data_IF_618994592030
#
_entry.id   IF_618994592030
#
_cell.length_a   1.000
_cell.length_b   1.000
_cell.length_c   1.000
_cell.angle_alpha   90.00
_cell.angle_beta   90.00
_cell.angle_gamma   90.00
#
_symmetry.space_group_name_H-M   'P 1'
#
loop_
_entity.id
_entity.type
_entity.pdbx_description
1 polymer ?
#
# COMPACT_ATOMS: atom_id res chain seq x y z
N UNK A 1 6.88 -19.20 10.41
CA UNK A 1 5.97 -18.86 8.93
C UNK A 1 6.64 -20.24 8.14
N UNK A 2 5.62 -20.65 7.45
CA UNK A 2 6.18 -22.06 6.42
C UNK A 2 6.79 -21.44 4.83
N UNK A 3 7.84 -21.90 4.80
CA UNK A 3 8.55 -21.62 3.29
C UNK A 3 7.55 -21.68 2.17
N UNK A 4 6.51 -22.33 2.01
CA UNK A 4 5.40 -21.80 1.34
C UNK A 4 5.01 -20.39 0.79
N UNK A 5 4.63 -19.80 2.38
CA UNK A 5 4.36 -18.57 2.37
C UNK A 5 5.41 -17.35 2.05
N UNK A 6 6.17 -17.83 2.60
CA UNK A 6 7.14 -16.73 2.00
C UNK A 6 7.88 -16.68 0.46
N UNK A 7 7.28 -17.99 -0.35
CA UNK A 7 7.41 -17.89 -1.76
C UNK A 7 6.78 -17.24 -2.28
N UNK A 8 5.32 -17.20 -1.68
CA UNK A 8 4.25 -16.21 -2.00
C UNK A 8 3.91 -15.07 -2.23
N UNK A 9 4.62 -14.40 -1.16
CA UNK A 9 5.01 -13.12 -0.83
C UNK A 9 6.05 -12.69 -1.69
N UNK A 10 6.97 -13.57 -1.79
CA UNK A 10 8.45 -13.43 -2.68
C UNK A 10 7.89 -13.11 -4.45
N UNK A 11 6.79 -13.75 -4.49
CA UNK A 11 6.14 -13.89 -6.07
C UNK A 11 5.53 -12.65 -6.49
N UNK A 12 4.57 -12.37 -5.49
CA UNK A 12 3.86 -11.06 -5.16
C UNK A 12 4.60 -9.51 -5.30
N UNK A 13 5.50 -9.57 -4.52
CA UNK A 13 6.64 -8.35 -4.60
C UNK A 13 7.71 -8.15 -5.02
N UNK A 14 8.34 -9.20 -5.43
CA UNK A 14 9.64 -9.21 -5.89
C UNK A 14 10.09 -8.18 -6.59
N UNK A 15 9.10 -7.33 -7.11
CA UNK A 15 9.39 -6.07 -8.32
C UNK A 15 9.16 -5.05 -7.30
N UNK A 16 8.39 -4.53 -6.18
CA UNK A 16 8.31 -3.75 -5.00
C UNK A 16 9.95 -4.11 -3.63
N UNK A 17 9.90 -5.47 -3.95
CA UNK A 17 11.10 -5.49 -3.33
C UNK A 17 12.25 -4.95 -3.63
N UNK A 18 12.83 -5.17 -4.73
CA UNK A 18 13.63 -4.55 -5.82
C UNK A 18 14.05 -3.19 -5.67
N UNK A 19 12.56 -3.01 -5.71
CA UNK A 19 12.66 -0.96 -5.99
C UNK A 19 13.15 -0.49 -4.55
N UNK A 20 12.40 -1.20 -3.05
CA UNK A 20 12.85 -0.90 -1.90
C UNK A 20 14.46 -1.09 -1.98
N UNK A 21 14.89 -2.18 -2.27
CA UNK A 21 16.33 -2.24 -2.22
C UNK A 21 17.38 -1.59 -3.04
N UNK A 22 17.08 -1.09 -4.20
CA UNK A 22 17.39 -0.31 -5.58
C UNK A 22 17.26 1.27 -4.31
N UNK A 23 16.26 1.62 -3.95
CA UNK A 23 16.06 2.84 -3.63
C UNK A 23 16.64 3.00 -1.79
N UNK A 24 17.09 1.98 -1.29
CA UNK A 24 17.81 1.70 -0.25
C UNK A 24 19.25 1.78 -0.50
N UNK A 25 19.76 1.42 -1.39
CA UNK A 25 21.04 1.09 -1.91
C UNK A 25 21.20 2.55 -2.32
N UNK A 26 20.87 3.07 -3.33
CA UNK A 26 21.07 4.92 -4.01
C UNK A 26 20.84 5.57 -2.67
N UNK A 27 19.89 5.43 -1.27
CA UNK A 27 19.94 6.65 -0.34
C UNK A 27 21.53 5.77 0.21
N UNK A 28 22.02 4.65 0.35
CA UNK A 28 23.19 4.59 1.44
C UNK A 28 24.88 5.17 0.24
N UNK A 29 24.20 4.68 -1.26
CA UNK A 29 25.53 5.79 -2.22
C UNK A 29 25.30 7.12 -2.15
N UNK A 30 23.92 7.72 -2.24
CA UNK A 30 24.20 9.26 -1.92
C UNK A 30 24.77 9.78 -0.43
N UNK A 31 24.60 8.53 0.72
CA UNK A 31 24.82 9.00 2.18
C UNK A 31 26.63 8.98 2.25
N UNK A 32 27.36 7.50 1.43
CA UNK A 32 28.25 7.70 1.67
C UNK A 32 29.25 8.61 0.45
N UNK A 33 28.74 8.89 -0.40
CA UNK A 33 29.03 10.08 -1.62
C UNK A 33 29.15 11.41 -0.62
N UNK A 34 28.58 11.80 -0.30
CA UNK A 34 28.34 13.37 0.34
C UNK A 34 29.39 13.28 1.43
N UNK A 35 30.14 12.07 1.85
CA UNK A 35 31.22 12.52 3.00
C UNK A 35 32.53 12.81 2.29
N UNK A 36 32.55 13.18 0.94
CA UNK A 36 33.72 13.55 0.18
C UNK A 36 33.17 14.62 -0.71
N UNK A 37 32.14 15.46 -0.17
CA UNK A 37 31.57 16.70 -1.15
C UNK A 37 31.64 17.59 0.07
N UNK A 38 32.39 18.97 -0.13
CA UNK A 38 32.82 20.04 0.21
C UNK A 38 31.20 20.43 0.92
N UNK A 39 31.17 20.59 2.76
CA UNK A 39 30.28 20.74 3.28
C UNK A 39 29.48 22.17 3.12
N UNK A 40 30.58 22.96 2.75
CA UNK A 40 29.39 24.71 2.66
C UNK A 40 28.65 24.46 1.60
N UNK A 41 29.18 23.93 0.44
CA UNK A 41 28.35 23.82 -0.97
C UNK A 41 27.04 23.66 -0.86
N UNK A 42 26.81 22.64 0.38
CA UNK A 42 25.70 22.20 0.51
C UNK A 42 25.30 22.47 1.11
N UNK A 43 25.29 23.20 2.52
CA UNK A 43 24.73 23.72 3.55
C UNK A 43 24.33 25.47 3.10
N UNK A 44 24.80 25.66 2.30
CA UNK A 44 24.60 27.57 1.76
C UNK A 44 23.77 27.41 0.52
N UNK A 45 24.05 26.49 -0.37
CA UNK A 45 23.41 26.42 -1.80
C UNK A 45 22.30 25.36 -2.33
N UNK A 46 22.92 24.01 -1.99
CA UNK A 46 22.06 22.92 -2.30
C UNK A 46 20.56 22.58 -1.45
N UNK A 47 20.76 22.75 -0.29
CA UNK A 47 19.52 21.98 0.57
C UNK A 47 19.40 23.26 0.50
N UNK A 48 19.13 24.49 0.38
CA UNK A 48 18.37 25.16 0.34
C UNK A 48 17.75 25.09 -0.62
N UNK A 49 18.58 25.13 -1.96
CA UNK A 49 17.46 25.20 -3.27
C UNK A 49 16.50 23.94 -3.43
N UNK A 50 16.92 22.86 -2.63
CA UNK A 50 15.97 21.47 -2.80
C UNK A 50 15.04 21.91 -1.71
N UNK A 51 15.24 22.73 -0.70
CA UNK A 51 13.81 23.16 -0.05
C UNK A 51 12.81 24.09 -0.93
N UNK A 52 13.66 24.86 -1.02
CA UNK A 52 12.34 25.70 -2.08
C UNK A 52 11.87 24.54 -3.35
N UNK A 53 12.35 23.61 -3.71
CA UNK A 53 11.75 23.11 -4.90
C UNK A 53 10.91 22.27 -4.02
N UNK A 54 11.40 21.70 -2.82
CA UNK A 54 10.18 20.53 -2.66
C UNK A 54 8.72 21.64 -2.35
N UNK A 55 8.96 22.67 -1.39
CA UNK A 55 8.23 23.70 -1.97
C UNK A 55 7.08 23.66 -2.46
N UNK A 56 7.49 24.12 -3.56
CA UNK A 56 7.18 24.23 -5.34
C UNK A 56 6.35 22.96 -5.46
N UNK A 57 7.05 21.72 -5.22
CA UNK A 57 6.23 20.34 -5.44
C UNK A 57 5.18 20.33 -4.71
N UNK A 58 5.54 20.81 -3.21
CA UNK A 58 3.51 20.79 -2.67
C UNK A 58 2.63 21.33 -2.69
N UNK A 59 3.10 22.93 -2.87
CA UNK A 59 2.42 23.90 -3.97
C UNK A 59 1.58 23.31 -5.51
N UNK A 60 2.52 22.49 -6.07
CA UNK A 60 1.41 22.43 -7.03
C UNK A 60 1.30 20.73 -6.95
N UNK A 61 1.17 20.24 -6.60
CA UNK A 61 0.96 18.73 -6.23
C UNK A 61 -0.40 19.02 -5.28
N UNK A 62 -0.72 20.01 -4.66
CA UNK A 62 -1.77 20.20 -3.43
C UNK A 62 -3.15 20.60 -4.51
N UNK A 63 -2.20 21.84 -5.31
CA UNK A 63 -3.61 22.17 -6.33
C UNK A 63 -3.99 21.42 -7.20
N UNK A 64 -3.10 20.29 -7.86
CA UNK A 64 -3.64 19.69 -8.63
C UNK A 64 -4.70 18.93 -8.61
N UNK A 65 -4.50 18.04 -6.99
CA UNK A 65 -5.18 16.97 -6.40
C UNK A 65 -6.50 18.12 -5.85
N UNK A 66 -6.64 18.82 -5.66
CA UNK A 66 -7.71 19.97 -5.45
C UNK A 66 -8.41 19.92 -6.31
N UNK A 67 -7.68 20.32 -7.34
CA UNK A 67 -8.67 20.50 -8.70
C UNK A 67 -9.14 19.24 -8.88
N UNK A 68 -8.92 18.16 -8.99
CA UNK A 68 -9.50 16.54 -9.30
C UNK A 68 -10.24 16.22 -7.84
N UNK A 69 -9.84 16.55 -6.94
CA UNK A 69 -10.36 15.70 -5.97
C UNK A 69 -11.92 15.32 -5.81
N UNK A 70 -12.86 15.59 -6.76
CA UNK A 70 -14.38 14.97 -7.24
C UNK A 70 -14.68 14.35 -5.82
N UNK A 71 -14.76 15.02 -4.41
CA UNK A 71 -15.27 14.72 -3.42
C UNK A 71 -14.65 13.26 -3.02
N UNK A 72 -13.66 12.86 -3.15
CA UNK A 72 -12.65 11.57 -2.34
C UNK A 72 -11.60 12.20 -1.69
N UNK A 73 -12.37 11.34 -0.32
CA UNK A 73 -11.77 11.81 0.88
C UNK A 73 -10.20 11.17 0.79
N UNK A 74 -9.60 10.46 0.80
CA UNK A 74 -7.95 10.19 0.50
C UNK A 74 -7.22 11.06 -0.45
N UNK A 75 -7.90 11.68 -1.29
CA UNK A 75 -7.29 12.79 -2.40
C UNK A 75 -6.88 14.12 -1.27
N UNK A 76 -8.20 14.50 -0.74
CA UNK A 76 -8.01 15.51 0.37
C UNK A 76 -7.04 15.53 1.32
N UNK A 77 -7.07 14.42 1.77
CA UNK A 77 -5.96 14.08 3.07
C UNK A 77 -4.46 14.13 2.22
N UNK A 78 -4.44 13.75 1.34
CA UNK A 78 -2.99 13.90 1.34
C UNK A 78 -2.53 15.46 0.34
N UNK A 79 -3.63 16.26 -0.30
CA UNK A 79 -3.53 17.70 -0.65
C UNK A 79 -3.69 18.64 0.54
N UNK A 80 -4.22 18.22 1.91
CA UNK A 80 -3.97 18.63 3.09
C UNK A 80 -2.95 18.18 3.55
N UNK A 81 -2.13 17.51 3.55
CA UNK A 81 -0.85 17.06 3.93
C UNK A 81 0.41 17.53 3.30
N UNK A 82 0.32 17.90 1.71
CA UNK A 82 1.32 18.83 1.02
C UNK A 82 1.27 20.37 1.38
N UNK A 83 0.07 20.77 1.77
CA UNK A 83 -0.33 21.98 1.87
C UNK A 83 0.32 22.33 3.60
N UNK A 84 -0.09 21.87 4.42
CA UNK A 84 0.94 21.65 6.04
C UNK A 84 2.29 21.40 5.54
N UNK A 85 2.82 20.90 5.19
CA UNK A 85 4.01 20.57 4.48
C UNK A 85 4.61 21.41 4.16
N UNK A 86 4.13 21.97 2.89
CA UNK A 86 4.77 22.85 1.97
C UNK A 86 4.89 24.41 3.21
N UNK A 87 3.81 25.04 3.71
CA UNK A 87 3.85 25.95 5.03
C UNK A 87 4.70 25.69 5.78
N UNK A 88 4.85 24.74 6.70
CA UNK A 88 5.81 24.26 7.43
C UNK A 88 7.50 24.31 7.06
N UNK A 89 7.50 24.01 5.52
CA UNK A 89 9.03 23.89 5.17
C UNK A 89 8.90 25.37 4.84
N UNK A 90 8.36 26.22 4.39
CA UNK A 90 8.37 27.84 4.09
C UNK A 90 8.36 28.38 5.55
N UNK A 91 7.75 28.38 6.23
CA UNK A 91 8.19 28.60 7.48
C UNK A 91 9.40 28.49 8.21
N UNK A 92 10.10 27.17 8.53
CA UNK A 92 11.39 27.05 8.43
C UNK A 92 12.58 27.96 7.77
N UNK A 93 12.20 27.91 6.17
CA UNK A 93 13.30 28.66 5.38
C UNK A 93 13.38 30.47 5.63
N UNK A 94 11.70 30.76 5.87
CA UNK A 94 11.99 32.40 6.53
C UNK A 94 12.29 32.59 7.89
N UNK A 95 11.99 31.77 9.07
CA UNK A 95 12.49 31.98 10.46
C UNK A 95 14.54 31.93 9.87
N UNK A 96 15.10 30.49 9.42
CA UNK A 96 16.19 30.59 9.32
C UNK A 96 17.04 31.31 8.35
N UNK A 97 16.52 31.77 7.28
CA UNK A 97 16.95 32.66 6.12
C UNK A 97 16.78 34.73 6.58
N UNK A 98 15.72 34.54 7.24
CA UNK A 98 15.22 36.21 7.66
C UNK A 98 15.64 36.32 8.90
N UNK A 99 15.24 36.04 9.66
CA UNK A 99 15.72 36.09 11.37
C UNK A 99 16.55 35.01 11.75
N UNK A 100 17.73 34.43 10.91
CA UNK A 100 18.79 33.55 11.74
C UNK A 100 18.30 32.71 12.93
N UNK A 101 17.14 32.54 12.88
CA UNK A 101 16.60 31.04 13.58
C UNK A 101 15.99 29.90 13.61
N UNK A 102 17.66 29.13 13.62
CA UNK A 102 17.66 27.24 12.75
C UNK A 102 16.75 26.88 13.67
N UNK A 103 15.60 26.36 13.13
CA UNK A 103 14.94 25.52 13.47
C UNK A 103 14.56 24.32 13.26
N UNK A 104 15.34 24.02 12.04
CA UNK A 104 15.55 22.75 12.45
C UNK A 104 17.23 22.58 12.39
N UNK A 105 17.96 22.87 13.04
CA UNK A 105 18.98 23.34 12.89
C UNK A 105 20.09 22.22 12.08
N UNK A 106 19.68 22.91 10.43
CA UNK A 106 20.62 22.13 9.32
C UNK A 106 21.68 22.27 9.40
N UNK A 107 22.56 22.69 9.97
CA UNK A 107 23.65 22.38 10.10
C UNK A 107 24.70 21.17 10.99
N UNK A 108 25.66 21.11 11.37
CA UNK A 108 26.59 20.38 11.83
C UNK A 108 26.37 20.16 13.13
N UNK A 109 25.18 20.10 13.83
CA UNK A 109 25.01 20.14 15.33
C UNK A 109 23.84 18.86 15.46
N UNK A 110 23.86 18.62 16.58
CA UNK A 110 22.61 17.03 16.67
C UNK A 110 21.58 17.90 16.46
N UNK A 111 20.42 17.12 16.31
CA UNK A 111 19.30 17.70 16.29
C UNK A 111 18.29 18.15 17.23
N UNK A 112 17.45 19.61 17.81
CA UNK A 112 17.56 18.96 18.91
C UNK A 112 16.12 18.26 19.01
N UNK A 113 15.40 17.85 20.10
CA UNK A 113 13.95 17.29 20.72
C UNK A 113 13.15 18.19 19.89
N UNK A 114 13.06 19.85 19.90
CA UNK A 114 11.80 20.07 19.25
C UNK A 114 11.92 20.29 17.44
N UNK A 115 13.36 19.98 16.77
CA UNK A 115 13.61 19.76 15.78
C UNK A 115 12.99 18.45 15.22
N UNK A 116 13.04 17.66 15.90
CA UNK A 116 12.71 15.98 15.90
C UNK A 116 11.15 16.13 16.21
N UNK A 117 10.61 16.75 16.92
CA UNK A 117 9.06 16.53 17.66
C UNK A 117 8.51 17.84 15.61
N UNK A 118 9.22 18.73 15.34
CA UNK A 118 8.77 19.12 13.51
C UNK A 118 8.61 17.90 12.77
N UNK A 119 10.05 17.68 12.79
CA UNK A 119 10.34 16.28 11.57
C UNK A 119 9.28 15.31 11.88
N UNK A 120 9.22 14.25 13.30
CA UNK A 120 8.35 13.76 13.34
C UNK A 120 6.52 13.99 13.09
N UNK A 121 5.99 15.05 13.11
CA UNK A 121 4.83 15.38 12.93
C UNK A 121 4.30 15.81 11.40
N UNK A 122 5.93 16.13 10.57
CA UNK A 122 5.65 16.30 9.30
C UNK A 122 5.42 14.50 8.76
N UNK A 123 6.49 13.68 8.82
CA UNK A 123 6.42 12.59 9.12
C UNK A 123 5.10 12.11 9.33
N UNK A 124 4.46 11.72 10.32
CA UNK A 124 3.00 11.54 10.52
C UNK A 124 1.98 11.66 9.25
N UNK A 125 1.97 13.53 8.99
CA UNK A 125 1.15 13.93 7.63
C UNK A 125 1.29 13.35 6.32
N UNK A 126 2.51 12.87 6.13
CA UNK A 126 2.91 11.93 4.97
C UNK A 126 2.11 10.05 5.69
N UNK A 127 1.44 10.06 6.37
CA UNK A 127 0.98 8.58 6.81
C UNK A 127 -0.64 8.69 6.22
N UNK A 128 -1.19 9.39 6.77
CA UNK A 128 -2.57 9.67 6.65
C UNK A 128 -3.09 9.67 5.31
N UNK A 129 -2.46 9.66 4.37
CA UNK A 129 -3.36 8.89 2.67
C UNK A 129 -3.43 7.64 2.38
N UNK A 130 -1.93 7.13 3.02
CA UNK A 130 -1.85 5.78 2.98
C UNK A 130 -2.97 4.99 4.08
N UNK A 131 -3.39 5.81 5.23
CA UNK A 131 -3.82 5.05 6.39
C UNK A 131 -5.89 5.13 5.71
N UNK A 132 -5.65 6.26 5.17
CA UNK A 132 -7.03 6.71 4.91
C UNK A 132 -7.72 6.05 3.57
N UNK A 133 -6.63 5.41 2.90
CA UNK A 133 -7.16 4.29 1.50
C UNK A 133 -7.33 2.87 1.88
N UNK A 134 -6.40 2.29 3.00
CA UNK A 134 -6.30 1.70 3.70
C UNK A 134 -7.48 1.13 4.35
N UNK A 135 -8.04 1.98 4.78
CA UNK A 135 -9.11 1.99 6.06
C UNK A 135 -9.43 3.65 6.18
N UNK A 136 -10.47 3.61 5.62
CA UNK A 136 -11.17 5.00 5.40
C UNK A 136 -11.79 5.45 6.69
N UNK A 137 -12.10 6.51 7.38
CA UNK A 137 -12.54 7.03 8.56
C UNK A 137 -12.29 6.57 10.09
N UNK A 138 -10.53 5.70 9.34
CA UNK A 138 -9.80 5.15 10.55
C UNK A 138 -9.41 6.65 11.35
N UNK A 139 -8.96 7.76 10.70
CA UNK A 139 -8.40 8.74 11.37
C UNK A 139 -9.56 9.69 11.83
N UNK A 140 -9.70 9.21 13.29
CA UNK A 140 -10.63 10.19 14.03
C UNK A 140 -9.65 11.38 15.12
N UNK A 141 -9.93 12.49 15.53
CA UNK A 141 -9.75 12.74 16.69
C UNK A 141 -8.91 12.33 17.71
N UNK A 142 -9.88 11.44 18.61
CA UNK A 142 -9.21 10.67 19.23
C UNK A 142 -8.32 9.73 18.99
N UNK A 143 -7.75 9.15 17.78
CA UNK A 143 -6.66 8.27 17.65
C UNK A 143 -5.91 9.00 17.37
N UNK A 144 -6.02 10.32 16.78
CA UNK A 144 -5.08 11.48 16.29
C UNK A 144 -4.37 11.62 17.67
N UNK A 145 -4.87 12.11 19.01
CA UNK A 145 -4.52 12.38 20.03
C UNK A 145 -3.97 11.20 20.65
N UNK A 146 -4.06 10.18 20.25
CA UNK A 146 -3.45 8.98 21.04
C UNK A 146 -1.98 8.57 20.60
N UNK A 147 -1.98 8.85 18.96
CA UNK A 147 -0.66 8.68 18.30
C UNK A 147 0.01 10.03 18.42
N UNK A 148 -0.23 11.28 18.80
CA UNK A 148 0.47 12.42 19.08
C UNK A 148 0.77 13.00 19.81
N UNK A 149 0.23 12.74 21.07
CA UNK A 149 0.27 13.37 22.23
C UNK A 149 1.46 12.15 23.04
N UNK A 150 1.55 10.93 23.25
CA UNK A 150 2.91 10.29 23.65
C UNK A 150 3.65 10.92 22.90
N UNK A 151 4.20 11.23 21.75
CA UNK A 151 5.71 11.87 21.27
C UNK A 151 5.64 13.01 21.66
N UNK A 152 4.56 13.91 22.03
CA UNK A 152 5.04 15.13 22.14
C UNK A 152 5.46 15.23 24.15
N UNK A 153 4.84 14.94 24.89
CA UNK A 153 4.71 14.17 26.18
C UNK A 153 6.65 13.74 26.26
N UNK A 154 7.28 12.67 25.20
CA UNK A 154 8.39 12.52 25.17
C UNK A 154 9.11 13.76 24.71
N UNK A 155 9.04 14.81 24.14
CA UNK A 155 9.63 15.38 23.78
C UNK A 155 9.82 16.59 25.36
N UNK A 156 8.38 16.96 25.66
CA UNK A 156 8.48 17.98 26.86
C UNK A 156 9.17 17.06 28.15
N UNK A 157 9.33 16.05 28.74
CA UNK A 157 10.19 15.06 29.25
C UNK A 157 11.71 15.36 29.05
N UNK A 158 11.90 15.18 27.97
CA UNK A 158 13.71 15.42 27.08
C UNK A 158 13.61 16.70 27.94
N UNK A 159 13.11 17.67 27.34
CA UNK A 159 13.56 19.19 27.27
C UNK A 159 13.50 19.65 28.84
N UNK A 160 12.26 18.84 29.39
CA UNK A 160 12.67 19.18 31.09
C UNK A 160 13.59 18.74 31.77
N UNK A 161 13.94 17.87 31.74
CA UNK A 161 15.07 16.54 32.65
C UNK A 161 16.67 17.26 32.44
N UNK A 162 16.59 17.06 30.42
CA UNK A 162 18.38 16.76 29.69
C UNK A 162 19.13 15.99 30.66
N UNK A 163 18.93 15.50 31.58
CA UNK A 163 19.45 14.40 32.34
C UNK A 163 19.41 13.12 31.58
N UNK A 164 18.49 12.51 30.64
CA UNK A 164 18.13 11.50 30.02
C UNK A 164 18.08 12.01 28.43
N UNK A 165 18.67 10.86 27.53
CA UNK A 165 18.72 11.38 26.06
C UNK A 165 17.48 10.02 25.50
N UNK A 166 16.34 10.99 25.43
CA UNK A 166 14.87 10.31 24.89
C UNK A 166 15.12 10.51 23.59
N UNK A 167 15.69 11.07 22.50
CA UNK A 167 16.29 11.30 20.93
C UNK A 167 15.66 9.87 20.29
N UNK A 168 16.31 8.89 20.72
CA UNK A 168 16.12 7.47 20.56
C UNK A 168 14.91 7.34 20.64
N UNK A 169 13.94 7.66 21.40
CA UNK A 169 12.21 7.33 21.15
C UNK A 169 11.60 8.23 20.78
N UNK A 170 11.99 8.98 20.79
CA UNK A 170 11.44 10.50 19.34
C UNK A 170 11.95 9.88 17.54
N UNK A 171 13.23 9.21 17.72
CA UNK A 171 13.63 8.56 16.34
C UNK A 171 13.02 7.66 15.92
N UNK A 172 12.49 6.75 16.56
CA UNK A 172 11.58 5.55 16.93
C UNK A 172 10.41 5.66 16.29
N UNK A 173 9.69 6.97 16.64
CA UNK A 173 8.15 6.95 16.24
C UNK A 173 8.10 7.09 15.09
N UNK A 174 8.51 7.32 13.66
CA UNK A 174 7.92 7.14 12.42
C UNK A 174 8.17 5.82 11.86
N UNK A 175 8.95 5.07 12.92
CA UNK A 175 8.82 3.81 12.39
C UNK A 175 8.13 2.86 12.95
N UNK A 176 7.23 3.05 13.67
CA UNK A 176 6.04 2.61 14.52
C UNK A 176 4.36 2.74 13.94
N UNK A 177 4.86 4.10 13.33
CA UNK A 177 3.99 4.87 12.29
C UNK A 177 3.34 4.16 11.19
N UNK A 178 4.94 3.54 10.47
CA UNK A 178 5.46 2.83 9.23
C UNK A 178 4.60 1.44 9.38
N UNK A 179 4.70 1.27 10.32
CA UNK A 179 4.61 -0.69 11.12
C UNK A 179 2.83 -0.39 11.18
N UNK A 180 2.36 0.84 11.89
CA UNK A 180 1.06 0.58 11.77
C UNK A 180 -0.20 1.01 10.68
N UNK A 181 0.79 1.69 9.57
CA UNK A 181 0.16 1.29 8.04
C UNK A 181 0.21 0.05 7.49
N UNK A 182 0.95 -0.45 7.85
CA UNK A 182 1.95 -1.82 6.82
C UNK A 182 0.15 -2.84 7.98
N UNK A 183 0.19 -2.95 8.75
CA UNK A 183 -1.00 -3.57 9.75
C UNK A 183 -2.48 -3.82 9.25
N UNK A 184 -2.54 -2.28 8.50
CA UNK A 184 -3.66 -1.68 8.00
C UNK A 184 -3.89 -2.88 6.40
N UNK A 185 -2.89 -2.90 5.89
CA UNK A 185 -2.44 -3.18 4.64
C UNK A 185 -2.86 -4.97 4.57
N UNK A 186 -2.87 -5.65 4.99
CA UNK A 186 -3.57 -7.15 4.97
C UNK A 186 -4.57 -6.83 5.07
N UNK A 187 -5.32 -6.47 6.13
CA UNK A 187 -6.62 -6.32 6.47
C UNK A 187 -7.47 -5.74 4.89
N UNK A 188 -6.66 -4.89 4.51
CA UNK A 188 -7.45 -4.44 2.92
C UNK A 188 -7.33 -4.98 1.84
N UNK A 189 -6.12 -5.84 1.68
CA UNK A 189 -5.86 -7.15 0.40
C UNK A 189 -6.69 -7.69 1.11
N UNK A 190 -7.19 -8.83 1.79
CA UNK A 190 -8.14 -9.74 2.31
C UNK A 190 -9.62 -8.85 1.60
N UNK A 191 -10.08 -7.54 1.90
CA UNK A 191 -10.89 -7.32 1.48
C UNK A 191 -11.38 -6.99 0.22
N UNK A 192 -10.12 -6.60 -0.18
CA UNK A 192 -9.95 -6.75 -2.21
C UNK A 192 -10.04 -8.04 -2.73
N UNK A 193 -9.43 -8.96 -1.99
CA UNK A 193 -9.46 -10.53 -2.50
C UNK A 193 -11.42 -11.00 -2.18
N UNK A 194 -11.88 -10.23 -1.34
CA UNK A 194 -13.31 -10.88 -1.43
C UNK A 194 -14.18 -10.06 -2.07
N UNK A 195 -13.97 -8.73 -2.29
CA UNK A 195 -14.56 -7.61 -3.62
C UNK A 195 -14.57 -7.88 -4.66
N UNK A 196 -13.41 -8.32 -5.50
CA UNK A 196 -12.80 -8.15 -6.87
C UNK A 196 -12.33 -9.24 -7.06
N UNK A 197 -12.58 -9.49 -8.52
CA UNK A 197 -12.18 -10.73 -9.57
C UNK A 197 -10.80 -10.32 -9.74
N UNK A 198 -10.31 -8.76 -10.02
CA UNK A 198 -9.08 -8.42 -10.78
C UNK A 198 -8.35 -7.97 -9.92
N UNK A 199 -7.14 -7.75 -9.37
CA UNK A 199 -6.57 -6.84 -8.09
C UNK A 199 -5.98 -5.68 -8.75
N UNK A 200 -6.10 -5.93 -10.19
CA UNK A 200 -5.22 -4.72 -10.83
C UNK A 200 -5.99 -3.06 -10.96
N UNK A 201 -7.14 -3.31 -11.08
CA UNK A 201 -7.94 -2.16 -10.45
C UNK A 201 -7.67 -1.26 -9.68
N UNK A 202 -7.39 -2.20 -8.21
CA UNK A 202 -6.88 -1.75 -6.91
C UNK A 202 -4.95 -2.05 -7.17
N UNK A 203 -4.73 -1.16 -7.31
CA UNK A 203 -3.40 -0.98 -7.28
C UNK A 203 -2.74 -0.83 -5.67
N UNK A 204 -2.40 -2.30 -5.04
CA UNK A 204 -1.82 -2.30 -4.13
C UNK A 204 -0.72 -2.01 -3.75
N UNK A 205 0.02 -2.56 -5.21
CA UNK A 205 1.25 -2.48 -5.21
C UNK A 205 2.05 -0.95 -5.35
N UNK A 206 1.08 0.33 -5.63
CA UNK A 206 1.26 1.41 -5.80
C UNK A 206 1.58 2.04 -3.97
N UNK A 207 0.71 1.46 -3.44
CA UNK A 207 0.60 1.40 -1.72
C UNK A 207 1.35 1.05 -0.87
N UNK A 208 1.78 -0.22 -1.64
CA UNK A 208 3.32 -1.11 -0.97
C UNK A 208 4.52 -0.11 -1.45
N UNK A 209 4.31 0.66 -2.51
CA UNK A 209 5.78 1.21 -2.67
C UNK A 209 5.97 2.92 -2.40
N UNK A 210 4.85 3.09 -2.05
CA UNK A 210 4.81 4.58 -0.97
C UNK A 210 5.10 4.34 0.51
N UNK A 211 4.94 3.20 1.38
CA UNK A 211 4.83 2.64 2.21
C UNK A 211 6.73 2.26 2.34
N UNK A 212 7.63 1.74 1.24
CA UNK A 212 8.70 1.11 1.03
C UNK A 212 9.81 2.65 1.12
N UNK A 213 8.92 4.03 0.10
CA UNK A 213 9.84 5.18 0.24
C UNK A 213 9.57 5.56 1.91
N UNK A 214 8.73 5.54 2.04
CA UNK A 214 8.24 6.10 3.76
C UNK A 214 9.21 5.44 4.90
N UNK A 215 9.33 3.91 4.79
CA UNK A 215 10.64 3.26 5.33
C UNK A 215 12.07 3.69 4.90
N UNK A 216 12.11 4.04 3.74
CA UNK A 216 13.66 4.25 3.45
C UNK A 216 13.75 5.89 3.92
N UNK A 217 12.52 6.92 4.14
CA UNK A 217 12.41 8.42 4.62
C UNK A 217 12.87 8.02 6.03
N UNK A 218 11.78 6.75 6.96
CA UNK A 218 12.34 6.78 7.98
C UNK A 218 13.99 6.48 8.26
N UNK A 219 14.69 5.43 7.60
CA UNK A 219 15.80 5.44 7.46
C UNK A 219 16.72 6.58 7.66
N UNK A 220 16.68 7.22 6.82
CA UNK A 220 17.49 8.35 7.03
C UNK A 220 17.43 9.55 7.47
N UNK A 221 15.65 9.29 8.08
CA UNK A 221 15.45 9.88 9.86
C UNK A 221 16.52 9.52 10.75
N UNK A 222 16.90 8.48 10.72
CA UNK A 222 17.32 7.89 12.02
C UNK A 222 18.96 7.71 11.67
N UNK A 223 19.43 7.93 10.53
CA UNK A 223 20.25 8.08 10.39
C UNK A 223 20.94 9.88 10.40
N UNK A 224 19.85 10.61 10.26
CA UNK A 224 20.25 11.98 10.56
C UNK A 224 20.51 12.27 12.12
N UNK A 225 19.86 11.51 13.33
CA UNK A 225 19.85 11.24 14.23
C UNK A 225 21.47 11.02 15.38
N UNK A 226 21.96 9.94 14.19
CA UNK A 226 23.19 9.57 14.76
C UNK A 226 24.20 10.04 14.31
N UNK A 227 24.09 10.71 13.03
CA UNK A 227 25.10 10.97 12.02
C UNK A 227 25.23 12.97 11.82
N UNK A 228 26.76 13.03 11.60
CA UNK A 228 26.73 14.60 11.66
C UNK A 228 26.96 15.08 10.13
N UNK A 229 26.82 13.97 9.23
CA UNK A 229 26.83 14.40 7.81
C UNK A 229 25.85 15.46 7.63
N UNK A 230 27.05 16.55 6.83
CA UNK A 230 26.15 17.81 6.05
C UNK A 230 25.19 17.23 5.03
N UNK A 231 25.13 16.10 4.59
CA UNK A 231 24.08 15.96 3.48
C UNK A 231 23.14 15.32 3.47
N UNK A 232 22.79 14.93 5.25
CA UNK A 232 21.83 14.17 5.63
C UNK A 232 20.47 14.83 5.52
N UNK A 233 20.80 16.24 5.65
CA UNK A 233 19.38 16.92 5.06
C UNK A 233 18.86 16.76 3.26
N UNK A 234 19.64 17.00 2.82
CA UNK A 234 19.75 17.25 1.24
C UNK A 234 19.00 15.72 0.95
N UNK A 235 19.68 14.56 1.47
CA UNK A 235 19.35 13.43 1.06
C UNK A 235 17.96 12.87 1.78
N UNK A 236 17.05 13.18 2.70
CA UNK A 236 16.36 13.00 2.76
C UNK A 236 14.62 14.25 2.27
N UNK A 237 15.46 15.19 2.07
CA UNK A 237 14.65 15.97 1.08
C UNK A 237 14.41 15.84 -0.44
N UNK A 238 15.51 15.41 -0.88
CA UNK A 238 15.44 14.32 -2.37
C UNK A 238 14.47 13.29 -1.59
N UNK A 239 14.65 12.07 -0.83
CA UNK A 239 13.31 10.97 -0.76
C UNK A 239 11.97 12.10 -0.68
N UNK A 240 12.38 12.81 0.17
CA UNK A 240 10.55 13.36 -0.22
C UNK A 240 10.36 14.15 -1.08
N UNK A 241 11.13 14.67 -2.24
CA UNK A 241 10.87 14.57 -3.46
C UNK A 241 9.74 13.75 -4.38
N UNK A 242 10.84 12.43 -4.01
CA UNK A 242 10.43 11.34 -4.76
C UNK A 242 9.20 11.25 -4.26
N UNK A 243 8.67 10.92 -2.91
CA UNK A 243 7.59 10.75 -2.40
C UNK A 243 5.90 11.57 -3.02
N UNK A 244 6.81 12.82 -2.93
CA UNK A 244 5.64 14.41 -3.04
C UNK A 244 5.36 13.86 -4.92
N UNK A 245 6.52 13.51 -5.71
CA UNK A 245 5.85 13.66 -6.85
C UNK A 245 5.39 12.00 -7.70
N UNK A 246 5.36 10.76 -7.03
CA UNK A 246 5.38 9.36 -7.02
C UNK A 246 3.51 9.71 -6.38
N UNK A 247 3.83 9.90 -4.88
CA UNK A 247 2.39 10.03 -4.46
C UNK A 247 1.39 10.92 -5.20
N UNK A 248 1.73 11.85 -5.53
CA UNK A 248 0.87 12.75 -6.17
C UNK A 248 0.16 12.08 -8.03
N UNK A 249 1.04 11.53 -8.40
CA UNK A 249 0.76 10.70 -9.64
C UNK A 249 -0.15 10.19 -9.37
N UNK A 250 0.28 8.79 -8.60
CA UNK A 250 -0.44 7.45 -8.54
C UNK A 250 -2.36 8.36 -7.61
N UNK A 251 -2.35 9.42 -6.77
CA UNK A 251 -3.49 9.30 -6.68
C UNK A 251 -4.43 10.17 -7.62
N UNK A 252 -3.34 11.23 -8.51
CA UNK A 252 -4.64 11.27 -9.46
C UNK A 252 -4.96 10.35 -10.42
N UNK A 253 -4.17 9.46 -10.86
CA UNK A 253 -5.10 8.63 -11.41
C UNK A 253 -5.77 7.44 -10.67
N UNK A 254 -5.69 6.83 -9.72
CA UNK A 254 -6.55 6.07 -8.67
C UNK A 254 -7.60 6.23 -8.43
N UNK A 255 -8.57 5.20 -8.95
CA UNK A 255 -9.59 5.30 -8.50
C UNK A 255 -10.21 5.04 -7.36
N UNK A 256 -11.42 5.21 -6.91
CA UNK A 256 -11.84 5.24 -5.41
C UNK A 256 -12.16 3.77 -5.68
N UNK A 257 -11.52 2.64 -4.30
CA UNK A 257 -12.03 1.35 -4.54
C UNK A 257 -13.65 1.68 -3.69
N UNK A 258 -13.72 2.04 -2.70
CA UNK A 258 -14.59 2.30 -1.76
C UNK A 258 -16.06 3.22 -1.95
N UNK A 259 -15.88 3.72 -3.31
CA UNK A 259 -16.90 5.24 -3.35
C UNK A 259 -18.19 4.69 -3.81
N UNK A 260 -18.51 3.15 -3.67
CA UNK A 260 -19.96 2.46 -3.36
C UNK A 260 -20.45 2.40 -2.12
N UNK A 261 -19.48 2.82 -0.87
CA UNK A 261 -19.70 2.25 0.36
C UNK A 261 -19.77 3.18 1.25
N UNK A 262 -20.53 3.00 2.25
CA UNK A 262 -20.57 4.50 3.66
C UNK A 262 -19.31 3.81 3.85
N UNK A 263 -18.59 4.88 5.33
CA UNK A 263 -17.83 4.59 6.10
C UNK A 263 -17.92 3.66 7.14
N UNK A 264 -19.19 3.13 7.68
CA UNK A 264 -19.58 2.20 8.98
C UNK A 264 -19.65 1.09 7.64
N UNK A 265 -20.05 0.88 6.57
CA UNK A 265 -20.26 -0.42 5.71
C UNK A 265 -18.46 -0.98 6.04
N UNK A 266 -17.90 0.25 6.07
CA UNK A 266 -16.40 0.06 5.68
C UNK A 266 -15.86 -0.75 6.96
N UNK A 267 -16.04 0.15 7.81
CA UNK A 267 -15.62 0.11 9.41
C UNK A 267 -16.05 -2.01 9.55
N UNK A 268 -17.53 -1.84 9.57
CA UNK A 268 -18.21 -3.01 9.88
C UNK A 268 -17.52 -4.14 8.99
N UNK A 269 -17.15 -4.14 7.57
CA UNK A 269 -16.81 -5.14 6.79
C UNK A 269 -14.91 -5.45 7.23
N UNK A 270 -14.47 -4.67 7.74
CA UNK A 270 -12.23 -4.64 7.93
C UNK A 270 -12.92 -5.32 9.43
N UNK A 271 -13.65 -4.88 10.29
CA UNK A 271 -14.01 -5.49 11.35
C UNK A 271 -13.94 -7.34 11.33
N UNK A 272 -15.16 -7.57 9.99
CA UNK A 272 -15.46 -9.24 10.29
C UNK A 272 -14.24 -9.35 9.98
N UNK A 273 -13.79 -9.06 8.90
CA UNK A 273 -12.13 -9.95 8.59
C UNK A 273 -11.03 -9.74 9.34
N UNK A 274 -10.84 -8.76 10.17
CA UNK A 274 -9.87 -8.70 11.55
C UNK A 274 -10.39 -10.00 12.40
N UNK A 275 -11.79 -9.83 12.84
CA UNK A 275 -12.06 -11.44 13.90
C UNK A 275 -12.32 -12.48 13.34
N UNK A 276 -12.52 -12.46 12.07
CA UNK A 276 -12.49 -13.71 11.12
C UNK A 276 -11.01 -14.57 11.14
N UNK A 277 -10.04 -13.98 11.00
CA UNK A 277 -8.40 -14.00 10.77
C UNK A 277 -7.96 -14.44 12.35
N UNK A 278 -8.51 -13.90 13.16
CA UNK A 278 -8.48 -13.85 14.53
C UNK A 278 -9.02 -15.82 15.06
N UNK A 279 -9.73 -15.65 14.35
CA UNK A 279 -10.73 -17.16 14.46
C UNK A 279 -9.77 -18.31 13.93
N UNK A 280 -9.14 -18.30 12.62
CA UNK A 280 -8.74 -19.44 11.45
C UNK A 280 -7.20 -19.14 12.43
N UNK A 281 -7.04 -18.58 12.92
CA UNK A 281 -5.65 -19.14 14.17
C UNK A 281 -5.79 -20.11 15.17
N UNK A 282 -6.76 -20.38 15.66
CA UNK A 282 -7.20 -21.10 16.63
C UNK A 282 -8.08 -22.57 16.55
N UNK A 283 -8.59 -22.59 15.34
CA UNK A 283 -9.07 -24.10 14.98
C UNK A 283 -9.35 -24.30 13.70
N UNK A 284 -8.64 -25.48 13.66
CA UNK A 284 -8.55 -26.40 11.94
C UNK A 284 -10.48 -26.95 11.63
N UNK A 285 -10.57 -26.18 11.06
CA UNK A 285 -12.05 -26.17 10.42
C UNK A 285 -12.35 -27.75 10.20
N UNK A 286 -13.24 -28.06 11.39
CA UNK A 286 -13.72 -29.62 10.51
C UNK A 286 -14.83 -28.71 9.69
N UNK A 287 -15.02 -29.83 8.19
CA UNK A 287 -16.20 -29.20 7.35
C UNK A 287 -17.53 -29.39 8.09
N UNK A 288 -18.07 -28.18 8.26
CA UNK A 288 -19.66 -28.06 8.69
C UNK A 288 -20.58 -28.97 7.62
N UNK A 289 -21.40 -29.85 7.82
CA UNK A 289 -22.11 -29.60 6.72
C UNK A 289 -23.09 -28.34 6.10
N UNK A 290 -23.22 -28.21 4.83
CA UNK A 290 -23.95 -26.96 4.42
C UNK A 290 -25.39 -26.96 4.88
N UNK A 291 -26.09 -26.55 5.60
CA UNK A 291 -27.54 -26.38 5.06
C UNK A 291 -28.02 -26.63 4.09
N UNK A 292 -29.52 -26.83 3.87
CA UNK A 292 -29.53 -27.12 2.24
C UNK A 292 -30.30 -26.00 2.16
N UNK A 293 -30.39 -24.83 2.48
CA UNK A 293 -30.75 -23.20 2.00
C UNK A 293 -29.00 -23.10 1.71
N UNK A 294 -28.32 -23.45 1.73
CA UNK A 294 -26.77 -22.47 0.86
C UNK A 294 -26.23 -24.18 -0.06
N UNK A 295 -26.85 -25.32 0.36
CA UNK A 295 -27.06 -25.97 -0.70
C UNK A 295 -27.72 -25.68 -2.10
N UNK A 296 -28.61 -25.05 -2.22
CA UNK A 296 -29.32 -24.50 -3.10
C UNK A 296 -28.79 -23.24 -3.46
N UNK A 297 -28.38 -22.28 -2.63
CA UNK A 297 -28.16 -20.97 -2.74
C UNK A 297 -26.47 -21.41 -3.79
N UNK A 298 -25.39 -22.18 -3.81
CA UNK A 298 -24.64 -23.23 -4.48
C UNK A 298 -24.81 -23.30 -5.69
N UNK A 299 -26.13 -24.31 -5.51
CA UNK A 299 -26.50 -25.36 -7.06
C UNK A 299 -26.86 -23.70 -8.08
N UNK A 300 -27.55 -22.90 -7.65
CA UNK A 300 -28.04 -21.86 -8.24
C UNK A 300 -26.65 -20.42 -8.65
N UNK A 301 -25.47 -20.69 -7.88
CA UNK A 301 -24.31 -19.79 -7.88
C UNK A 301 -23.51 -21.18 -9.34
N UNK A 302 -23.31 -22.24 -9.20
CA UNK A 302 -22.91 -22.88 -10.54
C UNK A 302 -23.77 -23.26 -11.76
N UNK A 303 -25.08 -22.77 -11.40
CA UNK A 303 -25.76 -23.16 -12.76
C UNK A 303 -25.23 -22.04 -13.57
N UNK A 304 -25.58 -20.46 -12.69
CA UNK A 304 -24.96 -19.45 -13.47
C UNK A 304 -23.82 -19.09 -13.55
N UNK A 305 -22.57 -19.44 -12.86
CA UNK A 305 -21.20 -19.94 -13.57
C UNK A 305 -21.16 -20.41 -15.04
N UNK A 306 -21.65 -21.51 -15.02
CA UNK A 306 -21.89 -22.52 -15.80
C UNK A 306 -22.56 -21.87 -17.52
N UNK A 307 -23.58 -21.55 -17.66
CA UNK A 307 -24.47 -20.90 -18.27
C UNK A 307 -24.11 -19.94 -19.04
N UNK A 308 -24.22 -18.79 -18.12
CA UNK A 308 -23.70 -16.87 -17.97
C UNK A 308 -22.28 -17.07 -18.34
N UNK A 309 -21.25 -17.80 -18.46
CA UNK A 309 -19.79 -17.21 -17.97
C UNK A 309 -19.66 -16.13 -17.56
N UNK A 310 -20.28 -15.36 -16.45
CA UNK A 310 -20.24 -14.16 -15.97
C UNK A 310 -18.49 -13.89 -15.42
N UNK A 311 -17.57 -14.91 -15.28
CA UNK A 311 -15.68 -14.82 -14.48
C UNK A 311 -15.33 -14.39 -16.05
N UNK A 312 -16.31 -14.52 -17.44
CA UNK A 312 -15.45 -13.90 -18.48
C UNK A 312 -15.11 -12.40 -18.39
N UNK A 313 -16.37 -12.05 -17.80
CA UNK A 313 -16.15 -9.77 -17.50
C UNK A 313 -14.56 -9.78 -16.79
N UNK A 314 -13.95 -9.33 -17.18
CA UNK A 314 -12.49 -8.94 -16.31
C UNK A 314 -13.06 -7.85 -14.91
N UNK A 315 -14.32 -7.22 -14.97
CA UNK A 315 -14.66 -6.17 -14.29
C UNK A 315 -15.24 -6.91 -13.64
N UNK A 316 -15.67 -8.28 -13.41
CA UNK A 316 -16.62 -9.11 -11.87
C UNK A 316 -16.36 -8.60 -10.74
N UNK A 317 -17.91 -8.55 -10.15
CA UNK A 317 -17.48 -8.29 -8.56
C UNK A 317 -18.34 -8.87 -7.78
N UNK A 318 -18.07 -9.10 -6.69
CA UNK A 318 -19.06 -9.79 -5.61
C UNK A 318 -20.74 -9.17 -5.83
N UNK A 319 -20.56 -8.02 -6.08
CA UNK A 319 -21.71 -7.57 -6.16
C UNK A 319 -23.04 -8.44 -7.10
N UNK A 320 -22.03 -8.57 -8.26
CA UNK A 320 -22.83 -9.46 -9.29
C UNK A 320 -23.39 -10.46 -9.07
N UNK A 321 -23.00 -11.27 -7.86
CA UNK A 321 -23.43 -12.63 -7.47
C UNK A 321 -24.17 -12.09 -6.08
N UNK A 322 -24.21 -10.78 -5.63
CA UNK A 322 -25.14 -10.32 -4.82
C UNK A 322 -26.61 -10.66 -5.48
N UNK A 323 -26.38 -9.69 -6.56
CA UNK A 323 -28.02 -9.90 -7.72
C UNK A 323 -28.28 -10.80 -8.01
N UNK A 324 -27.94 -12.09 -8.35
CA UNK A 324 -28.05 -13.70 -8.51
C UNK A 324 -28.67 -14.43 -7.37
N UNK A 325 -27.99 -13.98 -5.75
CA UNK A 325 -28.28 -14.69 -4.85
C UNK A 325 -29.47 -13.72 -3.82
N UNK A 326 -29.66 -12.71 -4.17
CA UNK A 326 -30.35 -11.81 -3.52
C UNK A 326 -29.70 -11.87 -1.75
N UNK A 327 -28.46 -12.22 -1.70
CA UNK A 327 -27.67 -12.19 -0.17
C UNK A 327 -26.82 -10.96 -0.39
N UNK A 328 -26.06 -10.81 1.16
CA UNK A 328 -24.76 -9.77 1.45
C UNK A 328 -23.65 -10.37 1.03
N UNK A 329 -22.95 -9.41 1.11
CA UNK A 329 -21.18 -9.82 0.80
C UNK A 329 -21.02 -10.20 1.76
N UNK A 330 -20.91 -10.31 2.90
CA UNK A 330 -20.42 -10.82 4.24
C UNK A 330 -20.81 -12.35 3.70
N UNK A 331 -22.40 -12.50 3.64
CA UNK A 331 -22.81 -13.88 3.57
C UNK A 331 -22.06 -15.04 2.49
N UNK A 332 -21.91 -13.99 1.07
CA UNK A 332 -21.47 -14.41 0.22
C UNK A 332 -20.04 -15.23 0.44
N UNK A 333 -19.08 -14.05 0.86
CA UNK A 333 -17.87 -14.63 1.21
C UNK A 333 -17.81 -15.87 2.56
N UNK A 334 -18.58 -15.89 3.42
CA UNK A 334 -18.62 -17.08 4.05
C UNK A 334 -19.32 -17.99 3.13
N UNK A 335 -20.24 -18.50 2.48
CA UNK A 335 -20.49 -18.93 1.64
C UNK A 335 -19.49 -19.89 0.77
N UNK A 336 -18.65 -18.94 0.00
CA UNK A 336 -17.39 -19.12 -0.68
C UNK A 336 -16.28 -20.00 0.00
N UNK A 337 -16.17 -19.44 0.84
CA UNK A 337 -15.05 -20.16 2.11
C UNK A 337 -15.34 -21.23 2.58
N UNK A 338 -16.68 -21.61 3.18
CA UNK A 338 -16.99 -22.64 3.61
C UNK A 338 -17.56 -24.20 2.77
N UNK A 339 -17.83 -23.70 1.58
CA UNK A 339 -18.41 -24.62 0.34
C UNK A 339 -16.67 -24.79 -0.35
N UNK A 340 -15.91 -24.02 -0.97
CA UNK A 340 -15.35 -24.46 -1.53
C UNK A 340 -13.74 -23.88 -0.74
N UNK A 341 -13.59 -23.46 0.45
CA UNK A 341 -12.12 -23.03 0.81
C UNK A 341 -11.54 -21.81 0.46
N UNK A 342 -12.39 -21.20 -0.44
CA UNK A 342 -11.86 -20.03 -1.23
C UNK A 342 -12.63 -18.70 -1.25
N UNK A 343 -11.73 -17.37 -1.32
CA UNK A 343 -12.15 -15.77 -1.42
C UNK A 343 -12.53 -16.33 -3.03
N UNK A 344 -13.39 -15.07 -3.05
CA UNK A 344 -14.13 -14.47 -4.58
C UNK A 344 -13.16 -14.31 -5.33
N UNK A 345 -12.02 -13.58 -4.94
CA UNK A 345 -10.99 -13.57 -6.23
C UNK A 345 -10.38 -15.18 -6.74
N UNK A 346 -10.41 -15.69 -5.41
CA UNK A 346 -9.76 -17.17 -6.05
C UNK A 346 -11.22 -17.97 -6.86
N UNK A 347 -12.28 -18.27 -6.49
CA UNK A 347 -13.23 -18.76 -6.95
C UNK A 347 -13.40 -18.56 -8.40
N UNK A 348 -13.28 -17.49 -8.90
CA UNK A 348 -13.78 -16.60 -9.96
C UNK A 348 -12.69 -17.50 -10.71
N UNK A 349 -11.26 -16.85 -10.63
CA UNK A 349 -10.07 -16.80 -11.35
C UNK A 349 -9.36 -18.42 -11.70
N UNK A 350 -10.38 -19.78 -10.59
CA UNK A 350 -10.26 -20.71 -10.65
C UNK A 350 -11.09 -21.44 -11.71
N UNK A 351 -12.37 -20.39 -12.28
CA UNK A 351 -13.41 -20.57 -13.66
C UNK A 351 -12.28 -20.10 -14.72
N UNK A 352 -11.72 -19.21 -14.73
CA UNK A 352 -10.76 -18.22 -15.69
C UNK A 352 -9.65 -19.41 -16.19
N UNK A 353 -9.01 -19.96 -15.32
CA UNK A 353 -7.99 -20.87 -15.15
C UNK A 353 -8.02 -22.21 -15.84
N UNK A 354 -9.55 -22.97 -15.18
CA UNK A 354 -10.17 -23.97 -16.02
C UNK A 354 -10.78 -23.58 -18.04
N UNK A 355 -11.21 -22.65 -17.76
CA UNK A 355 -11.50 -21.74 -19.38
C UNK A 355 -10.37 -21.88 -20.16
N UNK A 356 -8.90 -21.44 -19.41
CA UNK A 356 -7.50 -20.90 -20.67
C UNK A 356 -7.26 -22.29 -20.91
N UNK A 357 -7.21 -23.14 -20.30
CA UNK A 357 -6.63 -24.75 -20.37
C UNK A 357 -7.74 -25.39 -21.42
N UNK A 358 -8.75 -25.55 -21.95
CA UNK A 358 -9.94 -25.81 -22.45
C UNK A 358 -9.31 -25.03 -23.88
N UNK A 359 -9.09 -23.23 -23.85
CA UNK A 359 -8.51 -22.73 -24.83
C UNK A 359 -7.52 -22.91 -25.29
N UNK A 360 -6.72 -23.09 -24.73
CA UNK A 360 -5.71 -24.03 -24.93
C UNK A 360 -5.36 -25.31 -25.44
N UNK A 361 -6.05 -26.02 -24.88
CA UNK A 361 -6.53 -27.07 -25.46
C UNK A 361 -7.39 -27.40 -27.33
N UNK A 362 -8.03 -26.64 -27.21
CA UNK A 362 -8.61 -26.24 -28.49
C UNK A 362 -8.24 -25.96 -29.66
N UNK A 363 -7.08 -24.27 -29.17
CA UNK A 363 -6.94 -23.49 -30.13
C UNK A 363 -4.98 -23.38 -29.70
N UNK A 364 -4.35 -24.85 -29.88
CA UNK A 364 -3.04 -24.64 -29.37
C UNK A 364 -2.00 -23.36 -30.14
N UNK A 365 -2.24 -22.81 -30.97
CA UNK A 365 -2.19 -21.56 -31.72
C UNK A 365 -2.03 -20.33 -31.19
N UNK A 366 -3.21 -20.34 -30.73
CA UNK A 366 -3.67 -18.98 -29.71
C UNK A 366 -2.36 -18.40 -29.22
N UNK A 367 -2.43 -16.98 -29.11
CA UNK A 367 -1.28 -16.40 -28.81
C UNK A 367 -1.68 -16.17 -26.52
N UNK A 368 -0.71 -16.29 -25.78
CA UNK A 368 -0.93 -16.38 -24.59
C UNK A 368 -1.76 -14.90 -23.85
N UNK A 369 -1.49 -13.87 -24.91
CA UNK A 369 -2.50 -12.86 -24.82
C UNK A 369 -3.40 -13.17 -25.36
N UNK A 370 -4.27 -13.77 -26.14
CA UNK A 370 -5.54 -13.89 -26.61
C UNK A 370 -6.31 -14.88 -26.22
N UNK A 371 -5.19 -15.80 -25.21
CA UNK A 371 -6.07 -16.89 -24.66
C UNK A 371 -6.59 -16.09 -22.83
N UNK A 372 -5.43 -15.02 -22.49
CA UNK A 372 -5.98 -14.08 -21.42
C UNK A 372 -6.82 -13.21 -21.82
N UNK A 373 -6.92 -12.60 -22.49
CA UNK A 373 -7.93 -11.28 -22.86
C UNK A 373 -9.86 -12.24 -22.94
N UNK A 374 -9.61 -13.53 -23.97
CA UNK A 374 -10.71 -13.83 -23.86
C UNK A 374 -11.17 -14.70 -22.52
N UNK A 375 -10.29 -15.57 -21.82
CA UNK A 375 -10.71 -15.84 -20.34
C UNK A 375 -11.34 -14.68 -19.28
N UNK A 376 -11.02 -13.69 -19.60
CA UNK A 376 -11.37 -12.32 -18.84
C UNK A 376 -10.17 -11.81 -18.21
N UNK A 377 -9.57 -12.35 -17.88
CA UNK A 377 -8.17 -11.67 -17.45
C UNK A 377 -7.70 -10.51 -17.88
N UNK A 378 -7.47 -9.26 -16.98
CA UNK A 378 -6.82 -8.01 -17.51
C UNK A 378 -5.84 -7.89 -17.59
N UNK A 379 -4.94 -8.66 -18.06
CA UNK A 379 -3.34 -8.79 -17.86
C UNK A 379 -3.16 -9.86 -18.21
N UNK A 380 -2.22 -9.83 -19.18
CA UNK A 380 -0.83 -11.50 -19.58
C UNK A 380 -0.32 -11.54 -18.11
N UNK A 381 0.18 -10.67 -17.56
CA UNK A 381 1.03 -10.51 -16.63
C UNK A 381 -0.05 -11.29 -15.01
N UNK A 382 -1.68 -10.72 -14.97
CA UNK A 382 -2.52 -11.32 -14.28
C UNK A 382 -2.42 -12.21 -14.40
N UNK A 383 -2.60 -13.05 -16.05
CA UNK A 383 -2.85 -14.71 -15.91
C UNK A 383 -1.81 -15.51 -15.80
N UNK A 384 -0.77 -14.95 -15.86
CA UNK A 384 1.02 -15.93 -15.79
C UNK A 384 0.40 -16.28 -14.51
N UNK A 385 0.56 -14.97 -13.37
CA UNK A 385 0.49 -15.12 -12.09
C UNK A 385 -0.32 -16.35 -11.46
N UNK A 386 -1.31 -16.16 -11.90
CA UNK A 386 -2.76 -17.24 -11.54
C UNK A 386 -2.87 -17.93 -11.90
N UNK A 387 -2.38 -18.21 -12.92
CA UNK A 387 -2.35 -19.56 -13.90
C UNK A 387 -1.19 -20.66 -13.08
N UNK A 388 -0.26 -20.17 -12.95
CA UNK A 388 1.00 -20.54 -12.24
C UNK A 388 0.67 -20.91 -10.87
N UNK A 389 0.25 -19.72 -9.96
CA UNK A 389 -0.44 -20.27 -8.84
C UNK A 389 -1.46 -21.08 -8.36
N UNK A 390 -1.95 -21.21 -9.45
CA UNK A 390 -3.53 -22.53 -8.90
C UNK A 390 -2.78 -23.84 -10.17
N UNK A 391 -1.60 -23.98 -10.94
CA UNK A 391 -1.42 -25.38 -11.52
C UNK A 391 -0.22 -25.75 -11.43
N UNK A 392 0.58 -24.52 -10.59
CA UNK A 392 2.13 -25.00 -10.81
C UNK A 392 3.08 -24.64 -11.76
N UNK A 393 2.60 -24.76 -12.81
CA UNK A 393 3.04 -24.88 -14.25
C UNK A 393 2.62 -23.29 -14.70
N UNK A 394 3.64 -22.51 -15.34
CA UNK A 394 3.31 -21.63 -16.18
C UNK A 394 2.60 -21.78 -17.82
N UNK A 395 1.67 -21.22 -17.93
CA UNK A 395 0.34 -21.21 -19.21
C UNK A 395 1.57 -21.92 -20.10
N UNK A 396 2.67 -21.37 -20.99
CA UNK A 396 3.45 -22.03 -22.05
C UNK A 396 4.17 -23.33 -21.36
N UNK A 397 4.35 -23.44 -20.29
CA UNK A 397 5.34 -24.82 -20.07
C UNK A 397 3.68 -25.66 -19.81
N UNK A 398 2.89 -25.33 -19.48
CA UNK A 398 1.72 -26.58 -18.86
C UNK A 398 0.55 -26.79 -20.40
N UNK A 399 0.58 -25.76 -21.99
CA UNK A 399 0.32 -26.05 -22.68
C UNK A 399 1.53 -26.86 -23.73
N UNK A 400 2.48 -26.59 -23.52
CA UNK A 400 4.04 -27.93 -23.84
C UNK A 400 3.74 -29.41 -23.28
N UNK A 401 3.42 -29.25 -22.23
CA UNK A 401 3.01 -30.79 -21.81
C UNK A 401 1.95 -31.30 -21.77
N UNK A 402 0.71 -30.30 -22.53
CA UNK A 402 -0.17 -30.70 -23.23
C UNK A 402 0.11 -31.87 -24.77
N UNK A 403 1.08 -30.96 -25.20
CA UNK A 403 1.37 -31.10 -26.70
C UNK A 403 2.02 -31.71 -26.84
N UNK A 404 3.01 -32.90 -25.81
CA UNK A 404 3.66 -33.68 -25.66
C UNK A 404 2.83 -35.21 -25.85
N UNK A 405 1.74 -35.23 -25.09
CA UNK A 405 0.87 -36.27 -24.77
C UNK A 405 0.15 -36.98 -26.29
N UNK A 406 0.02 -36.04 -26.88
CA UNK A 406 -0.27 -36.26 -28.23
C UNK A 406 0.49 -36.95 -29.87
N UNK A 407 1.30 -36.64 -29.48
CA UNK A 407 3.04 -37.53 -30.05
C UNK A 407 3.65 -38.72 -30.09
N UNK A 408 2.70 -39.03 -28.72
CA UNK A 408 3.86 -40.36 -28.38
C UNK A 408 3.16 -41.94 -28.57
#
# INVERSE_FOLDING_TARGET
>A
MSSRRISEIWQIYSREMIFGAVLFMLTIVCCYASQYINATLFDSIITPLQNIFNIGLCCMGAVLIFAHSDGMRFRKSWAWSLTIWGILDLTCVVLDVGFGIPLLALGSQPMSSMALLVCNLLGWLLTLYPTEILRPGWISFRRVCYQLLPMIAVVIIDEMTKSIDLSILIALYPVLLVFMVFSHLRAYRTWCEQNYSTMQDIDVQSIVRILLILVAICGVFFYMCISNSPTRVFTQQFLLSILIVYGTEQILFRRDPWAHMTIHEIESEIEAIEQSEESVETVPQKAVPLSPERQKQIAVLEKWMKTDKPYLNPAMKVTDIQRVLSINRTYISQLLRDAYGKTFYQYINSYRVEEAKQQMIAQPKLSMQAVADSCGFSSRRLFYQVFTRETGLTPSQWRDSQGGEVNG
#
